data_IF_424848533509
#
_entry.id   IF_424848533509
#
_cell.length_a   1.000
_cell.length_b   1.000
_cell.length_c   1.000
_cell.angle_alpha   90.00
_cell.angle_beta   90.00
_cell.angle_gamma   90.00
#
_symmetry.space_group_name_H-M   'P 1'
#
loop_
_entity.id
_entity.type
_entity.pdbx_description
1 polymer ?
#
# COMPACT_ATOMS: atom_id res chain seq x y z
N UNK A 1 -21.32 8.51 0.07
CA UNK A 1 -19.99 7.51 0.45
C UNK A 1 -19.50 6.35 0.11
N UNK A 2 -18.76 6.35 -0.02
CA UNK A 2 -17.70 4.96 -0.77
C UNK A 2 -16.42 5.49 -0.42
N UNK A 3 -16.12 5.17 0.62
CA UNK A 3 -14.78 4.92 1.27
C UNK A 3 -13.77 3.76 0.37
N UNK A 4 -14.46 3.56 -0.56
CA UNK A 4 -13.75 2.30 -1.46
C UNK A 4 -13.49 2.48 -2.99
N UNK A 5 -14.07 3.99 -3.42
CA UNK A 5 -13.44 4.40 -4.51
C UNK A 5 -12.16 4.02 -5.00
N UNK A 6 -11.27 5.11 -4.06
CA UNK A 6 -9.84 5.69 -4.07
C UNK A 6 -8.98 4.68 -3.92
N UNK A 7 -9.24 3.91 -2.50
CA UNK A 7 -8.57 2.60 -2.00
C UNK A 7 -8.34 1.72 -3.00
N UNK A 8 -9.83 1.26 -3.63
CA UNK A 8 -9.48 0.16 -5.31
C UNK A 8 -9.62 0.86 -5.97
N UNK A 9 -8.85 2.00 -6.53
CA UNK A 9 -8.75 2.74 -7.62
C UNK A 9 -6.66 2.26 -7.20
N UNK A 10 -6.23 2.89 -6.26
CA UNK A 10 -4.68 2.94 -5.71
C UNK A 10 -4.52 1.30 -5.84
N UNK A 11 -5.40 -0.10 -5.67
CA UNK A 11 -5.09 -1.30 -6.01
C UNK A 11 -5.22 -1.43 -7.07
N UNK A 12 -5.99 -1.35 -7.91
CA UNK A 12 -6.01 -1.77 -9.38
C UNK A 12 -4.94 -0.64 -9.96
N UNK A 13 -4.36 0.23 -10.17
CA UNK A 13 -3.22 1.52 -10.19
C UNK A 13 -1.92 0.12 -9.67
N UNK A 14 -2.04 -0.09 -8.86
CA UNK A 14 -0.59 -1.01 -8.03
C UNK A 14 -0.58 -2.12 -8.89
N UNK A 15 -1.88 -3.03 -8.91
CA UNK A 15 -2.04 -4.26 -9.83
C UNK A 15 -1.35 -4.13 -11.52
N UNK A 16 -1.94 -3.09 -11.52
CA UNK A 16 -1.62 -2.56 -13.46
C UNK A 16 -0.20 -2.40 -14.37
N UNK A 17 -0.03 -2.27 -12.97
CA UNK A 17 1.84 -2.71 -12.87
C UNK A 17 2.89 -3.99 -12.44
N UNK A 18 3.45 -4.32 -13.40
CA UNK A 18 4.30 -5.45 -12.66
C UNK A 18 5.37 -5.09 -11.85
N UNK A 19 5.48 -3.64 -12.05
CA UNK A 19 6.96 -3.27 -11.72
C UNK A 19 6.54 -2.80 -10.57
N UNK A 20 5.48 -1.98 -9.69
CA UNK A 20 5.07 -1.87 -8.61
C UNK A 20 4.57 -2.85 -7.63
N UNK A 21 4.84 -2.69 -6.61
CA UNK A 21 5.02 -3.98 -5.98
C UNK A 21 4.25 -3.34 -4.44
N UNK A 22 3.03 -4.80 -4.01
CA UNK A 22 2.45 -3.96 -2.52
C UNK A 22 3.77 -4.69 -1.29
N UNK A 23 3.96 -4.05 -0.49
CA UNK A 23 5.07 -4.86 0.23
C UNK A 23 3.63 -4.39 1.84
N UNK A 24 4.09 -5.44 2.82
CA UNK A 24 3.49 -5.67 4.04
C UNK A 24 4.39 -7.06 4.81
N UNK A 25 3.86 -6.65 6.31
CA UNK A 25 4.06 -7.95 7.20
C UNK A 25 3.08 -8.63 7.55
N UNK A 26 3.37 -9.96 7.63
CA UNK A 26 2.10 -10.77 8.48
C UNK A 26 1.60 -10.12 9.22
N UNK A 27 2.10 -9.43 9.86
CA UNK A 27 1.39 -8.89 11.59
C UNK A 27 0.29 -7.74 11.06
N UNK A 28 0.88 -7.23 9.68
CA UNK A 28 -0.05 -6.14 8.62
C UNK A 28 -1.38 -6.38 8.48
N UNK A 29 -1.32 -7.72 7.98
CA UNK A 29 -2.21 -8.57 7.18
C UNK A 29 -3.33 -9.70 8.43
N UNK A 30 -2.52 -9.56 9.49
CA UNK A 30 -3.55 -10.24 10.40
C UNK A 30 -4.61 -9.08 11.07
N UNK A 31 -4.14 -8.02 11.40
CA UNK A 31 -4.70 -7.05 11.94
C UNK A 31 -5.87 -6.54 10.94
N UNK A 32 -5.28 -6.56 9.87
CA UNK A 32 -6.97 -5.88 8.79
C UNK A 32 -7.35 -7.09 8.46
N UNK A 33 -7.33 -8.44 8.62
CA UNK A 33 -8.03 -9.28 8.16
C UNK A 33 -9.13 -9.46 9.41
N UNK A 34 -8.78 -9.09 10.94
CA UNK A 34 -9.46 -9.45 12.07
C UNK A 34 -10.31 -8.20 11.72
N UNK A 35 -10.31 -6.53 11.41
CA UNK A 35 -10.97 -5.39 10.90
C UNK A 35 -12.22 -6.07 10.12
N UNK A 36 -11.88 -6.45 9.14
CA UNK A 36 -12.30 -7.18 7.28
C UNK A 36 -13.32 -8.15 8.10
N UNK A 37 -13.10 -9.06 9.41
CA UNK A 37 -14.05 -10.16 9.39
C UNK A 37 -15.01 -9.16 10.65
N UNK A 38 -14.39 -8.66 11.34
CA UNK A 38 -15.59 -7.51 12.20
C UNK A 38 -16.60 -6.65 11.60
N UNK A 39 -16.05 -5.82 10.39
CA UNK A 39 -17.26 -5.32 9.47
C UNK A 39 -17.91 -6.27 8.67
N UNK A 40 -17.63 -7.26 8.24
CA UNK A 40 -18.32 -8.06 7.48
C UNK A 40 -17.85 -9.53 7.30
N UNK A 41 -17.42 -10.46 7.00
CA UNK A 41 -17.74 -12.04 7.05
C UNK A 41 -16.62 -12.64 7.56
N UNK A 42 -15.94 -13.39 8.03
CA UNK A 42 -14.86 -14.45 8.83
C UNK A 42 -14.31 -14.85 7.18
N UNK A 43 -15.78 -15.82 5.98
CA UNK A 43 -15.24 -16.49 5.45
C UNK A 43 -14.31 -14.91 3.72
N UNK A 44 -14.92 -13.78 4.08
CA UNK A 44 -14.56 -12.77 3.13
C UNK A 44 -13.36 -12.44 3.15
N UNK A 45 -12.82 -11.98 4.98
CA UNK A 45 -11.82 -11.65 5.75
C UNK A 45 -10.79 -13.24 5.19
N UNK A 46 -10.89 -14.47 5.06
CA UNK A 46 -9.91 -15.53 4.64
C UNK A 46 -9.79 -15.14 3.03
N UNK A 47 -10.71 -15.15 2.48
CA UNK A 47 -10.43 -14.63 0.84
C UNK A 47 -9.61 -13.94 0.58
N UNK A 48 -9.61 -12.48 1.42
CA UNK A 48 -9.31 -11.40 1.18
C UNK A 48 -7.47 -11.80 1.66
N UNK A 49 -7.22 -11.91 2.88
CA UNK A 49 -5.99 -12.42 3.43
C UNK A 49 -4.96 -13.72 2.69
N UNK A 50 -5.45 -14.35 2.07
CA UNK A 50 -5.13 -15.50 1.09
C UNK A 50 -4.54 -14.78 -0.15
N UNK A 51 -5.80 -14.10 -0.78
CA UNK A 51 -5.35 -13.13 -1.97
C UNK A 51 -4.09 -12.29 -1.65
N UNK A 52 -4.41 -11.27 -0.68
CA UNK A 52 -3.41 -10.55 -0.58
C UNK A 52 -1.75 -10.87 -0.38
N UNK A 53 -1.71 -12.32 0.83
CA UNK A 53 -0.94 -12.68 0.85
C UNK A 53 0.11 -13.10 -0.76
N UNK A 54 -0.24 -13.52 -1.10
CA UNK A 54 0.17 -13.77 -2.62
C UNK A 54 1.07 -12.45 -3.53
N UNK A 55 0.07 -11.50 -3.07
CA UNK A 55 0.58 -10.65 -4.04
C UNK A 55 1.35 -9.76 -3.44
N UNK A 56 1.52 -9.52 -2.28
CA UNK A 56 2.69 -8.50 -1.58
C UNK A 56 3.79 -9.37 -1.62
N UNK A 57 4.88 -8.24 -1.37
CA UNK A 57 6.37 -8.98 -1.23
C UNK A 57 6.45 -8.88 0.48
N UNK A 58 6.26 -10.06 0.96
CA UNK A 58 6.64 -10.28 2.14
C UNK A 58 7.37 -9.83 3.12
N UNK A 59 7.41 -9.03 4.19
CA UNK A 59 8.66 -8.36 5.04
C UNK A 59 8.50 -8.76 6.42
N UNK A 60 9.78 -8.84 7.40
CA UNK A 60 9.52 -8.69 8.75
C UNK A 60 10.09 -8.35 9.41
N UNK A 61 9.64 -7.72 10.62
CA UNK A 61 9.85 -6.87 11.43
C UNK A 61 9.76 -7.17 12.66
N UNK A 62 10.41 -6.55 13.58
CA UNK A 62 10.30 -7.17 15.09
C UNK A 62 8.85 -6.57 15.98
N UNK A 63 8.46 -7.48 17.18
CA UNK A 63 7.32 -7.26 17.49
C UNK A 63 6.90 -5.87 18.07
N UNK A 64 6.22 -4.88 18.32
CA UNK A 64 6.31 -3.93 18.82
C UNK A 64 6.10 -2.66 17.54
N UNK A 65 6.85 -2.86 16.70
CA UNK A 65 6.39 -1.92 15.89
C UNK A 65 4.91 -1.24 15.05
N UNK A 66 4.74 -0.24 14.64
CA UNK A 66 3.72 -0.03 14.19
C UNK A 66 3.55 -0.95 12.63
N UNK A 67 2.66 -2.15 12.18
CA UNK A 67 2.84 -2.98 11.61
C UNK A 67 3.20 -2.37 10.09
N UNK A 68 2.35 -0.99 9.76
CA UNK A 68 2.61 -0.33 8.28
C UNK A 68 3.76 0.33 8.18
N UNK A 69 4.22 0.74 8.87
CA UNK A 69 5.38 1.75 8.86
C UNK A 69 6.66 0.76 9.40
N UNK A 70 6.72 -0.63 9.59
CA UNK A 70 7.50 -1.32 10.07
C UNK A 70 7.64 -2.01 8.60
N UNK A 71 6.51 -2.61 7.69
CA UNK A 71 6.84 -2.75 6.76
C UNK A 71 7.17 -1.80 5.55
N UNK A 72 6.85 -0.36 5.80
CA UNK A 72 7.11 0.57 4.85
C UNK A 72 8.49 0.47 4.89
N UNK A 73 9.48 0.88 6.00
CA UNK A 73 10.91 0.77 6.08
C UNK A 73 11.57 -0.42 5.82
N UNK A 74 10.54 -1.40 6.40
CA UNK A 74 12.15 -3.03 5.73
C UNK A 74 12.03 -3.29 4.27
N UNK A 75 10.83 -2.80 3.92
CA UNK A 75 10.56 -3.40 2.36
C UNK A 75 10.95 -1.63 1.73
N UNK A 76 11.68 -1.13 1.90
CA UNK A 76 12.04 0.39 0.87
C UNK A 76 10.65 1.04 0.26
N UNK A 77 9.61 1.08 0.63
CA UNK A 77 8.37 1.84 0.11
C UNK A 77 8.94 3.10 -0.06
N UNK A 78 8.48 3.29 -1.14
CA UNK A 78 8.28 4.68 -1.48
C UNK A 78 7.24 5.62 -0.89
N UNK A 79 5.94 4.61 -1.13
CA UNK A 79 4.69 5.43 -0.42
C UNK A 79 3.83 4.61 0.85
N UNK A 80 3.39 4.97 1.45
CA UNK A 80 2.84 4.52 2.25
C UNK A 80 1.16 4.77 2.12
N UNK A 81 -0.05 4.22 1.76
CA UNK A 81 -1.52 4.80 1.43
C UNK A 81 -2.07 4.40 2.79
N UNK A 82 -2.94 4.93 3.33
CA UNK A 82 -3.58 4.90 4.39
C UNK A 82 -4.47 5.44 4.89
N UNK A 83 -5.55 5.05 5.22
CA UNK A 83 -6.93 6.17 5.76
C UNK A 83 -6.63 6.27 7.77
N UNK A 84 -5.38 5.98 8.39
CA UNK A 84 -4.91 6.42 9.87
C UNK A 84 -4.80 7.35 9.46
N UNK A 85 -5.93 8.73 10.44
CA UNK A 85 -6.10 9.76 10.44
C UNK A 85 -4.37 10.23 10.66
N UNK A 86 -4.10 9.74 11.84
CA UNK A 86 -2.62 9.76 12.58
C UNK A 86 -1.70 9.96 11.92
N UNK A 87 -1.25 8.96 11.29
CA UNK A 87 -0.44 8.69 10.06
C UNK A 87 -0.53 9.90 9.30
N UNK A 88 -1.65 10.00 8.72
CA UNK A 88 -1.78 11.02 7.91
C UNK A 88 -1.68 12.90 8.04
N UNK A 89 -1.89 12.70 9.40
CA UNK A 89 -1.18 14.34 10.04
C UNK A 89 0.05 14.88 10.21
N UNK A 90 0.29 16.16 9.03
CA UNK A 90 1.23 16.32 9.42
C UNK A 90 2.86 16.58 9.67
N UNK A 91 2.73 16.29 10.95
CA UNK A 91 3.60 16.06 12.40
C UNK A 91 4.00 15.20 12.32
N UNK A 92 3.41 14.13 12.03
CA UNK A 92 3.75 12.41 12.05
C UNK A 92 4.34 12.26 11.07
N UNK A 93 3.69 12.67 9.24
CA UNK A 93 4.40 12.35 8.20
C UNK A 93 5.88 13.22 7.87
N UNK A 94 6.32 14.28 8.78
CA UNK A 94 7.48 14.91 9.01
C UNK A 94 8.36 14.27 10.05
N UNK A 95 7.92 13.89 10.99
CA UNK A 95 8.84 12.95 11.55
C UNK A 95 9.75 11.44 10.91
N UNK A 96 8.03 11.25 10.65
CA UNK A 96 9.34 10.22 9.78
C UNK A 96 10.02 10.00 8.72
N UNK A 97 9.70 11.14 8.18
CA UNK A 97 10.66 11.67 6.85
C UNK A 97 12.15 12.02 7.21
N UNK A 98 11.92 12.24 8.26
CA UNK A 98 13.79 12.28 8.71
C UNK A 98 14.21 11.09 8.92
N UNK A 99 13.25 10.26 8.87
CA UNK A 99 14.40 8.85 8.93
C UNK A 99 14.16 7.67 7.95
N UNK A 100 13.28 8.02 7.11
CA UNK A 100 13.06 7.14 5.63
C UNK A 100 12.28 8.01 4.56
N UNK A 101 12.82 7.87 3.49
CA UNK A 101 12.31 8.72 2.21
C UNK A 101 10.65 7.97 1.98
N UNK A 102 9.51 8.07 2.72
CA UNK A 102 8.51 7.85 2.87
C UNK A 102 7.61 8.75 3.05
N UNK A 103 7.06 8.66 1.75
CA UNK A 103 5.63 9.55 1.91
C UNK A 103 4.11 8.75 1.84
N UNK A 104 3.78 8.84 3.21
CA UNK A 104 2.35 8.96 3.67
C UNK A 104 1.13 9.49 3.56
N UNK A 105 0.30 9.35 2.58
CA UNK A 105 -0.89 10.06 2.36
C UNK A 105 -2.64 8.84 2.38
N UNK A 106 -3.54 10.12 2.13
CA UNK A 106 -4.81 8.61 2.03
C UNK A 106 -4.91 8.61 0.78
N UNK A 107 -5.92 7.43 0.02
CA UNK A 107 -5.88 7.26 -1.23
C UNK A 107 -6.11 7.83 -1.98
N UNK A 108 -7.16 9.09 -1.90
CA UNK A 108 -7.47 9.82 -2.92
C UNK A 108 -6.14 10.98 -3.05
N UNK A 109 -5.53 11.18 -2.47
CA UNK A 109 -4.27 11.66 -2.53
C UNK A 109 -3.17 11.29 -3.08
N UNK A 110 -2.84 9.72 -2.80
CA UNK A 110 -2.10 8.69 -3.80
C UNK A 110 -2.95 8.88 -5.36
N UNK A 111 -4.33 8.66 -5.31
CA UNK A 111 -4.67 8.64 -7.03
C UNK A 111 -4.30 10.02 -7.78
N UNK A 112 -4.33 11.78 -7.05
CA UNK A 112 -4.27 12.49 -7.54
C UNK A 112 -2.68 12.79 -8.30
N UNK A 113 -1.58 12.26 -7.33
CA UNK A 113 -0.45 12.72 -7.15
C UNK A 113 0.66 11.85 -7.97
N UNK A 114 0.04 9.90 -8.29
CA UNK A 114 0.82 9.15 -8.50
C UNK A 114 0.96 9.06 -10.08
N UNK A 115 1.92 9.30 -10.84
CA UNK A 115 2.08 9.84 -12.24
C UNK A 115 3.00 8.60 -12.56
N UNK A 116 2.82 7.28 -13.16
CA UNK A 116 3.52 6.16 -13.13
C UNK A 116 4.36 6.20 -13.92
N UNK A 117 3.81 7.42 -15.27
CA UNK A 117 4.82 7.57 -16.35
C UNK A 117 6.21 8.11 -15.72
N UNK A 118 6.04 9.28 -15.30
CA UNK A 118 7.12 10.21 -14.69
C UNK A 118 8.32 9.24 -13.38
N UNK A 119 7.46 8.32 -12.89
CA UNK A 119 8.33 7.01 -12.03
C UNK A 119 8.72 6.33 -13.06
N UNK A 120 8.13 5.63 -14.17
CA UNK A 120 8.88 4.82 -14.61
C UNK A 120 9.99 4.82 -15.24
N UNK A 121 10.26 6.42 -15.98
CA UNK A 121 11.55 6.44 -16.36
C UNK A 121 12.20 7.49 -15.31
N UNK A 122 12.25 7.80 -14.36
CA UNK A 122 12.69 8.17 -13.69
C UNK A 122 13.48 6.57 -13.19
N UNK A 123 12.82 5.27 -13.36
CA UNK A 123 13.43 4.32 -12.63
C UNK A 123 14.55 3.09 -13.23
N UNK A 124 14.00 3.18 -14.73
CA UNK A 124 14.27 2.47 -15.64
C UNK A 124 15.39 3.18 -16.59
N UNK A 125 15.03 4.34 -16.56
CA UNK A 125 15.78 5.14 -17.91
C UNK A 125 15.11 4.96 -18.70
N UNK A 126 14.04 4.73 -19.48
CA UNK A 126 13.15 3.67 -20.55
C UNK A 126 11.79 5.25 -20.96
N UNK A 127 11.15 4.64 -21.72
CA UNK A 127 10.00 4.99 -21.83
C UNK A 127 9.03 4.25 -21.41
N UNK A 128 7.92 4.93 -20.58
CA UNK A 128 6.86 4.21 -19.95
C UNK A 128 6.04 2.80 -20.81
N UNK A 129 5.95 1.85 -20.68
CA UNK A 129 5.01 0.92 -21.68
C UNK A 129 3.78 1.27 -21.44
N UNK A 130 3.29 1.95 -20.54
CA UNK A 130 1.94 1.87 -19.49
C UNK A 130 1.22 0.90 -18.88
N UNK A 131 0.24 0.46 -18.25
CA UNK A 131 -0.47 -0.73 -17.82
C UNK A 131 -0.09 -1.71 -18.11
N UNK A 132 0.55 -2.75 -17.74
CA UNK A 132 0.92 -4.18 -18.44
C UNK A 132 0.12 -5.37 -17.85
N UNK A 133 -0.56 -5.44 -17.15
CA UNK A 133 -1.73 -6.42 -16.25
C UNK A 133 -2.78 -5.45 -16.26
N UNK A 134 -3.93 -6.88 -16.34
CA UNK A 134 -5.16 -6.69 -15.95
C UNK A 134 -5.36 -6.34 -14.20
N UNK A 135 -5.85 -4.87 -14.34
CA UNK A 135 -5.85 -5.34 -12.69
C UNK A 135 -6.85 -6.02 -11.40
N UNK A 136 -7.74 -6.57 -12.61
CA UNK A 136 -8.91 -6.78 -11.96
C UNK A 136 -9.11 -8.94 -12.38
N UNK A 137 -7.72 -9.54 -13.25
CA UNK A 137 -8.23 -10.50 -13.07
C UNK A 137 -8.00 -12.01 -12.17
#
# INVERSE_FOLDING_TARGET
>A
MLLGNASRAVLDEVRGHHWVVLVASDELLAVTREIIAALTTTTLADDWHEQIRRERVSVSHPPGDHPALASAYRGNARHLVTTNEELTATGMNLSVQSHMELSIRPPDAFQTLFEPESLYEGLFEEAYPGPDRDPRA
#
